data_IF_353876701802
#
_entry.id   IF_353876701802
#
_cell.length_a   1.000
_cell.length_b   1.000
_cell.length_c   1.000
_cell.angle_alpha   90.00
_cell.angle_beta   90.00
_cell.angle_gamma   90.00
#
_symmetry.space_group_name_H-M   'P 1'
#
loop_
_entity.id
_entity.type
_entity.pdbx_description
1 polymer ?
#
# COMPACT_ATOMS: atom_id res chain seq x y z
N UNK A 1 -2.33 -14.32 -31.12
CA UNK A 1 -0.92 -15.31 -30.75
C UNK A 1 0.32 -14.78 -30.18
N UNK A 2 0.12 -14.78 -29.28
CA UNK A 2 0.87 -13.99 -27.90
C UNK A 2 2.79 -14.60 -27.81
N UNK A 3 3.50 -13.77 -28.62
CA UNK A 3 4.99 -14.36 -28.13
C UNK A 3 6.16 -14.04 -26.84
N UNK A 4 6.37 -14.76 -26.06
CA UNK A 4 6.48 -14.26 -24.79
C UNK A 4 7.73 -13.55 -25.02
N UNK A 5 7.64 -12.09 -24.32
CA UNK A 5 8.59 -10.85 -23.98
C UNK A 5 9.51 -12.00 -23.47
N UNK A 6 10.95 -11.72 -24.12
CA UNK A 6 11.57 -12.98 -23.32
C UNK A 6 12.28 -11.97 -21.93
N UNK A 7 11.99 -12.91 -20.89
CA UNK A 7 12.05 -13.30 -19.75
C UNK A 7 13.57 -12.87 -19.53
N UNK A 8 14.52 -11.64 -20.18
CA UNK A 8 16.01 -11.95 -19.43
C UNK A 8 16.63 -10.11 -20.20
N UNK A 9 17.40 -9.56 -19.56
CA UNK A 9 17.83 -8.80 -19.27
C UNK A 9 17.16 -7.24 -19.48
N UNK A 10 16.27 -7.41 -17.85
CA UNK A 10 16.32 -5.94 -17.19
C UNK A 10 17.38 -5.54 -16.73
N UNK A 11 18.40 -4.53 -17.49
CA UNK A 11 19.58 -3.94 -17.07
C UNK A 11 19.21 -4.29 -15.23
N UNK A 12 20.34 -3.90 -14.28
CA UNK A 12 20.64 -3.72 -13.12
C UNK A 12 20.37 -2.01 -12.96
N UNK A 13 18.91 -1.57 -13.35
CA UNK A 13 18.37 -0.19 -12.86
C UNK A 13 17.90 -0.49 -11.81
N UNK A 14 18.52 0.55 -10.88
CA UNK A 14 17.88 0.52 -9.22
C UNK A 14 16.52 1.17 -9.30
N UNK A 15 15.47 -0.21 -9.16
CA UNK A 15 14.01 -0.23 -8.51
C UNK A 15 14.41 1.13 -7.98
N UNK A 16 13.01 1.75 -8.50
CA UNK A 16 12.76 3.25 -7.57
C UNK A 16 11.87 2.54 -6.89
N UNK A 17 10.46 1.38 -6.44
CA UNK A 17 9.30 1.56 -5.77
C UNK A 17 9.69 0.15 -5.67
N UNK A 18 9.49 -0.46 -5.01
CA UNK A 18 8.58 -2.27 -5.19
C UNK A 18 7.69 -2.73 -3.57
N UNK A 19 6.66 -2.73 -4.39
CA UNK A 19 5.66 -3.26 -3.74
C UNK A 19 5.60 -4.72 -3.48
N UNK A 20 6.14 -5.26 -2.66
CA UNK A 20 6.83 -6.35 -2.36
C UNK A 20 5.96 -7.30 -2.05
N UNK A 21 4.27 -7.16 -1.44
CA UNK A 21 3.06 -7.75 -1.49
C UNK A 21 2.80 -8.13 -3.23
N UNK A 22 2.87 -7.54 -4.14
CA UNK A 22 2.95 -7.99 -5.53
C UNK A 22 4.04 -8.67 -6.25
N UNK A 23 3.41 -9.65 -6.61
CA UNK A 23 3.68 -10.81 -7.44
C UNK A 23 4.66 -10.52 -8.89
N UNK A 24 4.00 -8.79 -9.17
CA UNK A 24 4.62 -8.61 -10.68
C UNK A 24 5.20 -7.32 -10.37
N UNK A 25 6.15 -7.08 -9.45
CA UNK A 25 6.30 -6.01 -8.59
C UNK A 25 7.04 -4.69 -9.67
N UNK A 26 7.93 -5.58 -10.15
CA UNK A 26 8.98 -4.83 -11.58
C UNK A 26 8.41 -4.14 -12.13
N UNK A 27 7.49 -4.98 -12.93
CA UNK A 27 6.87 -4.41 -14.29
C UNK A 27 5.83 -2.93 -13.80
N UNK A 28 4.89 -2.69 -12.33
CA UNK A 28 4.88 -1.98 -11.68
C UNK A 28 5.96 -0.69 -11.59
N UNK A 29 6.56 -1.16 -11.21
CA UNK A 29 7.94 -0.09 -10.71
C UNK A 29 7.95 0.51 -12.22
N UNK A 30 9.11 -0.23 -13.06
CA UNK A 30 9.02 0.56 -14.44
C UNK A 30 7.86 1.31 -15.08
N UNK A 31 6.93 0.98 -15.00
CA UNK A 31 5.18 1.80 -15.37
C UNK A 31 5.80 3.59 -14.51
N UNK A 32 5.62 3.10 -13.02
CA UNK A 32 5.68 4.15 -12.84
C UNK A 32 6.73 4.89 -12.84
N UNK A 33 8.57 4.78 -13.06
CA UNK A 33 9.70 5.55 -12.90
C UNK A 33 9.02 5.83 -14.17
N UNK A 34 8.94 5.15 -15.44
CA UNK A 34 8.66 6.02 -16.87
C UNK A 34 7.60 6.85 -16.72
N UNK A 35 6.54 7.06 -16.33
CA UNK A 35 5.67 7.91 -15.93
C UNK A 35 6.16 9.40 -15.13
N UNK A 36 6.89 8.56 -14.24
CA UNK A 36 7.65 9.64 -13.73
C UNK A 36 8.60 10.83 -14.59
N UNK A 37 9.12 10.02 -15.45
CA UNK A 37 9.96 10.59 -16.93
C UNK A 37 9.17 11.48 -17.69
N UNK A 38 7.91 11.19 -17.49
CA UNK A 38 7.10 11.59 -18.77
C UNK A 38 7.02 10.51 -19.83
N UNK A 39 7.51 9.56 -19.67
CA UNK A 39 7.38 8.56 -20.96
C UNK A 39 6.34 7.56 -21.00
N UNK A 40 4.54 7.88 -20.69
CA UNK A 40 3.86 6.46 -21.11
C UNK A 40 4.07 6.05 -22.57
N UNK A 41 3.68 4.57 -22.35
CA UNK A 41 3.65 3.50 -23.00
C UNK A 41 2.21 3.37 -23.51
N UNK A 42 1.60 3.09 -24.73
CA UNK A 42 0.22 2.89 -25.64
C UNK A 42 -0.57 1.66 -24.41
N UNK A 43 0.57 0.95 -23.99
CA UNK A 43 0.39 -0.58 -23.47
C UNK A 43 -0.21 -0.20 -21.95
N UNK A 44 0.38 0.76 -21.17
CA UNK A 44 0.67 0.20 -19.78
C UNK A 44 -0.94 0.97 -18.61
N UNK A 45 -1.57 1.30 -19.60
CA UNK A 45 -3.16 1.80 -19.26
C UNK A 45 -3.50 0.53 -18.96
N UNK A 46 -3.81 -0.93 -19.83
CA UNK A 46 -4.23 -2.01 -19.53
C UNK A 46 -3.52 -2.70 -19.10
N UNK A 47 -1.89 -2.28 -18.73
CA UNK A 47 -1.47 -3.36 -18.05
C UNK A 47 -1.41 -3.26 -16.74
N UNK A 48 -1.69 -1.99 -15.92
CA UNK A 48 -1.77 -1.28 -14.73
C UNK A 48 -3.05 -2.05 -14.16
N UNK A 49 -4.25 -1.73 -15.49
CA UNK A 49 -5.71 -2.41 -14.97
C UNK A 49 -5.09 -4.04 -14.24
N UNK A 50 -4.32 -4.59 -15.19
CA UNK A 50 -4.51 -6.08 -15.03
C UNK A 50 -3.12 -6.68 -13.67
N UNK A 51 -2.51 -5.72 -13.81
CA UNK A 51 -1.25 -6.07 -12.59
C UNK A 51 -2.31 -5.45 -11.21
N UNK A 52 -3.21 -4.67 -11.61
CA UNK A 52 -3.81 -3.87 -9.88
C UNK A 52 -4.51 -5.44 -9.82
N UNK A 53 -6.00 -5.15 -10.53
CA UNK A 53 -6.80 -6.66 -10.38
C UNK A 53 -6.27 -8.27 -10.30
N UNK A 54 -4.94 -8.52 -10.70
CA UNK A 54 -4.88 -9.97 -10.74
C UNK A 54 -3.96 -9.77 -9.33
N UNK A 55 -2.90 -9.26 -9.13
CA UNK A 55 -2.25 -9.05 -7.94
C UNK A 55 -3.22 -8.69 -6.44
N UNK A 56 -4.29 -8.18 -6.91
CA UNK A 56 -5.39 -8.00 -5.46
C UNK A 56 -6.36 -9.81 -5.97
N UNK A 57 -6.61 -9.61 -6.29
CA UNK A 57 -6.87 -11.50 -6.72
C UNK A 57 -6.17 -12.47 -6.24
N UNK A 58 -4.57 -12.67 -6.61
CA UNK A 58 -3.69 -13.14 -6.08
C UNK A 58 -3.64 -13.11 -4.29
N UNK A 59 -3.57 -11.97 -4.20
CA UNK A 59 -3.38 -11.76 -2.65
C UNK A 59 -4.49 -11.78 -1.98
N UNK A 60 -5.77 -12.04 -2.62
CA UNK A 60 -7.06 -12.56 -1.75
C UNK A 60 -6.66 -14.55 -1.43
N UNK A 61 -6.69 -14.60 -2.79
CA UNK A 61 -5.91 -16.26 -2.22
C UNK A 61 -5.13 -16.55 -1.25
N UNK A 62 -3.53 -15.91 -1.49
CA UNK A 62 -2.74 -16.25 -0.77
C UNK A 62 -3.35 -16.41 0.78
N UNK A 63 -3.74 -14.62 1.16
CA UNK A 63 -3.93 -14.37 2.39
C UNK A 63 -5.18 -15.44 2.95
N UNK A 64 -5.85 -15.66 1.92
CA UNK A 64 -7.18 -17.04 2.71
C UNK A 64 -6.39 -18.03 2.95
N UNK A 65 -5.77 -18.62 1.73
CA UNK A 65 -4.83 -19.96 2.55
C UNK A 65 -3.97 -19.30 3.72
N UNK A 66 -3.37 -19.09 4.04
CA UNK A 66 -2.38 -18.83 4.71
C UNK A 66 -3.15 -18.54 6.05
N UNK A 67 -4.45 -18.04 6.27
CA UNK A 67 -5.27 -17.71 7.18
C UNK A 67 -5.70 -19.01 7.84
N UNK A 68 -6.01 -20.11 6.47
CA UNK A 68 -6.78 -21.31 6.81
C UNK A 68 -5.54 -21.83 7.68
N UNK A 69 -4.29 -21.81 7.24
CA UNK A 69 -3.55 -22.64 8.10
C UNK A 69 -2.81 -22.19 8.98
N UNK A 70 -3.21 -20.95 9.51
CA UNK A 70 -2.67 -20.18 11.04
C UNK A 70 -4.01 -20.54 11.84
N UNK A 71 -5.22 -20.48 11.40
CA UNK A 71 -6.43 -20.54 12.32
C UNK A 71 -6.85 -21.87 12.65
N UNK A 72 -6.59 -22.44 10.94
CA UNK A 72 -7.62 -23.78 11.41
C UNK A 72 -7.19 -25.29 11.42
N UNK A 73 -6.19 -25.33 12.69
CA UNK A 73 -5.79 -26.11 13.30
C UNK A 73 -6.72 -27.51 14.26
N UNK A 74 -8.03 -26.64 15.07
CA UNK A 74 -8.71 -27.97 15.48
C UNK A 74 -9.60 -28.65 14.65
N UNK A 75 -10.06 -29.65 14.60
CA UNK A 75 -10.65 -30.70 13.95
C UNK A 75 -11.99 -30.14 14.52
N UNK A 76 -12.40 -29.68 15.63
CA UNK A 76 -13.47 -29.60 16.57
C UNK A 76 -14.02 -28.01 15.99
N UNK A 77 -13.12 -26.98 15.65
CA UNK A 77 -13.20 -25.59 16.10
C UNK A 77 -14.05 -25.24 14.21
N UNK A 78 -15.85 -24.70 14.50
CA UNK A 78 -15.97 -23.87 12.72
C UNK A 78 -15.45 -22.75 12.74
N UNK A 79 -14.40 -22.73 11.65
CA UNK A 79 -14.14 -21.17 11.60
C UNK A 79 -14.76 -20.65 10.84
N UNK A 80 -15.05 -19.33 10.50
CA UNK A 80 -15.91 -18.42 9.87
C UNK A 80 -15.01 -17.22 9.07
N UNK A 81 -15.42 -16.87 8.04
CA UNK A 81 -14.52 -15.74 6.91
C UNK A 81 -15.93 -14.83 6.84
N UNK A 82 -16.17 -14.19 7.32
CA UNK A 82 -16.97 -12.78 6.56
C UNK A 82 -16.30 -11.31 6.42
N UNK A 83 -16.69 -11.17 4.73
CA UNK A 83 -16.15 -10.28 4.57
C UNK A 83 -16.94 -8.94 4.84
N UNK A 84 -15.71 -7.82 5.40
CA UNK A 84 -16.46 -6.73 5.74
C UNK A 84 -16.01 -5.51 4.52
N UNK A 85 -16.61 -4.12 4.59
CA UNK A 85 -16.55 -3.37 3.85
C UNK A 85 -15.89 -1.72 4.31
N UNK A 86 -16.31 -1.77 6.07
CA UNK A 86 -16.10 -0.35 6.97
C UNK A 86 -15.45 -1.00 8.45
N UNK A 87 -15.03 -0.15 8.85
CA UNK A 87 -14.26 -0.45 10.36
C UNK A 87 -15.22 -0.72 11.39
N UNK A 88 -16.35 -0.01 10.86
CA UNK A 88 -17.65 -0.59 11.82
C UNK A 88 -17.94 -1.98 12.03
N UNK A 89 -17.77 -2.80 11.09
CA UNK A 89 -18.29 -4.12 11.36
C UNK A 89 -17.12 -5.37 11.81
N UNK A 90 -15.84 -4.50 11.66
CA UNK A 90 -14.99 -5.03 12.66
C UNK A 90 -15.54 -4.62 14.01
N UNK A 91 -15.29 -3.50 14.22
CA UNK A 91 -15.43 -2.94 15.83
C UNK A 91 -16.61 -3.42 16.61
N UNK A 92 -18.26 -3.60 15.75
CA UNK A 92 -19.12 -4.37 16.28
C UNK A 92 -18.55 -6.07 16.90
N UNK A 93 -17.68 -5.90 16.04
CA UNK A 93 -17.83 -8.02 16.00
C UNK A 93 -16.83 -8.60 17.60
N UNK A 94 -15.75 -7.17 17.64
CA UNK A 94 -14.89 -7.11 18.36
C UNK A 94 -15.70 -6.99 19.82
N UNK A 95 -16.67 -6.40 19.98
CA UNK A 95 -17.58 -6.10 21.10
C UNK A 95 -18.52 -6.66 21.18
N UNK A 96 -19.54 -7.76 19.98
CA UNK A 96 -20.57 -8.48 20.47
C UNK A 96 -20.09 -9.89 21.14
N UNK A 97 -18.59 -10.60 21.49
CA UNK A 97 -18.48 -11.65 22.26
C UNK A 97 -16.97 -11.93 22.61
N UNK A 98 -16.60 -11.01 23.13
CA UNK A 98 -14.79 -11.10 23.80
C UNK A 98 -14.24 -12.02 24.72
N UNK A 99 -13.04 -12.90 24.14
CA UNK A 99 -13.01 -13.79 24.57
C UNK A 99 -12.49 -13.82 26.02
N UNK A 100 -12.26 -12.83 26.60
CA UNK A 100 -12.27 -12.42 28.32
C UNK A 100 -13.10 -11.11 28.63
N UNK A 101 -13.03 -10.56 29.50
CA UNK A 101 -13.69 -9.48 30.15
C UNK A 101 -12.74 -9.15 31.37
N UNK A 102 -12.52 -7.97 31.13
CA UNK A 102 -12.14 -7.13 32.67
C UNK A 102 -12.26 -5.66 32.49
N UNK A 103 -11.91 -5.07 33.76
CA UNK A 103 -12.59 -3.56 33.66
C UNK A 103 -12.00 -2.58 32.65
N UNK A 104 -11.24 -2.97 31.95
CA UNK A 104 -10.62 -1.96 31.09
C UNK A 104 -11.47 -2.32 29.73
N UNK A 105 -11.52 -3.73 28.87
CA UNK A 105 -12.14 -4.28 28.10
C UNK A 105 -13.45 -3.60 28.59
N UNK A 106 -14.45 -3.86 29.26
CA UNK A 106 -16.12 -3.41 29.59
C UNK A 106 -15.95 -2.09 29.58
N UNK A 107 -15.18 -0.73 30.31
CA UNK A 107 -14.46 0.33 30.09
C UNK A 107 -14.51 1.06 28.22
N UNK A 108 -13.99 0.36 28.02
CA UNK A 108 -13.64 0.09 26.35
C UNK A 108 -14.79 0.06 25.30
N UNK A 109 -15.46 -1.50 25.65
CA UNK A 109 -17.11 -1.64 25.30
C UNK A 109 -18.13 -0.43 25.45
N UNK A 110 -18.07 0.06 26.55
CA UNK A 110 -18.75 1.00 27.38
C UNK A 110 -19.09 2.30 26.68
N UNK A 111 -17.95 2.63 26.44
CA UNK A 111 -17.16 3.98 25.54
C UNK A 111 -17.57 4.22 24.26
N UNK A 112 -17.48 3.03 23.63
CA UNK A 112 -17.70 2.85 22.27
C UNK A 112 -19.34 2.89 22.04
N UNK A 113 -20.34 2.40 22.65
CA UNK A 113 -21.52 2.09 22.72
C UNK A 113 -22.08 3.56 22.93
N UNK A 114 -21.34 3.70 23.63
CA UNK A 114 -22.05 5.66 23.91
C UNK A 114 -21.92 6.37 22.94
N UNK A 115 -20.55 6.62 22.29
CA UNK A 115 -20.29 7.20 21.27
C UNK A 115 -19.74 7.31 20.00
N UNK A 116 -20.37 5.71 19.02
CA UNK A 116 -19.30 5.13 18.31
C UNK A 116 -19.21 5.82 17.16
N UNK A 117 -19.50 7.01 16.94
CA UNK A 117 -19.07 7.88 15.99
C UNK A 117 -17.40 8.21 16.31
N UNK A 118 -17.38 8.35 17.47
CA UNK A 118 -15.68 9.09 18.04
C UNK A 118 -14.63 8.02 17.35
N UNK A 119 -15.04 6.51 17.05
CA UNK A 119 -13.91 5.68 16.80
C UNK A 119 -13.98 5.23 15.28
N UNK A 120 -14.15 6.31 14.33
CA UNK A 120 -14.02 6.24 12.44
C UNK A 120 -14.80 5.13 12.07
N UNK A 121 -15.96 5.00 12.33
CA UNK A 121 -16.77 3.84 12.42
C UNK A 121 -17.00 3.66 10.79
N UNK A 122 -17.43 4.77 10.27
CA UNK A 122 -18.13 4.76 8.94
C UNK A 122 -16.17 4.59 7.68
N UNK A 123 -15.11 4.57 8.12
CA UNK A 123 -13.94 4.22 7.45
C UNK A 123 -14.03 3.29 6.33
N UNK A 124 -13.58 3.52 5.68
CA UNK A 124 -13.71 1.90 4.47
C UNK A 124 -12.79 1.09 4.90
N UNK A 125 -13.22 0.18 4.95
CA UNK A 125 -12.48 -1.18 5.17
C UNK A 125 -12.46 -2.50 4.45
N UNK A 126 -11.76 -2.93 3.40
CA UNK A 126 -11.86 -4.02 2.71
C UNK A 126 -11.07 -4.79 3.32
N UNK A 127 -11.74 -6.03 4.52
CA UNK A 127 -10.91 -7.21 4.78
C UNK A 127 -12.23 -8.47 5.51
N UNK A 128 -11.25 -9.50 5.60
CA UNK A 128 -12.11 -11.16 6.09
C UNK A 128 -11.81 -10.69 7.18
N UNK A 129 -12.82 -10.59 8.30
CA UNK A 129 -12.80 -11.55 9.55
C UNK A 129 -12.65 -12.51 9.43
N UNK A 130 -12.04 -13.63 10.55
CA UNK A 130 -12.27 -14.31 11.10
C UNK A 130 -12.23 -14.69 12.57
N UNK A 131 -13.23 -15.90 12.52
CA UNK A 131 -14.12 -15.99 13.93
C UNK A 131 -14.03 -17.68 14.01
N UNK A 132 -13.72 -17.62 15.27
CA UNK A 132 -13.83 -19.20 15.82
C UNK A 132 -14.78 -19.10 16.68
N UNK A 133 -15.98 -20.83 16.07
CA UNK A 133 -17.13 -20.64 16.74
C UNK A 133 -16.62 -22.15 17.99
N UNK A 134 -17.47 -21.73 19.36
CA UNK A 134 -16.57 -22.66 20.23
C UNK A 134 -18.28 -22.76 21.25
N UNK A 135 -18.14 -23.53 22.51
CA UNK A 135 -19.37 -23.43 22.81
C UNK A 135 -19.71 -22.27 23.39
N UNK A 136 -19.19 -21.39 23.52
CA UNK A 136 -19.48 -19.98 24.34
C UNK A 136 -20.06 -19.10 23.33
N UNK A 137 -19.91 -19.31 22.07
CA UNK A 137 -19.80 -18.56 20.77
C UNK A 137 -19.09 -18.33 19.63
N UNK A 138 -19.24 -17.22 19.11
CA UNK A 138 -18.30 -16.47 18.27
C UNK A 138 -17.18 -15.81 18.47
N UNK A 139 -16.19 -16.17 18.41
CA UNK A 139 -15.30 -15.34 19.07
C UNK A 139 -14.15 -14.88 18.00
N UNK A 140 -13.80 -13.55 17.92
CA UNK A 140 -12.68 -13.18 16.65
C UNK A 140 -11.44 -13.74 17.26
N UNK A 141 -10.48 -14.10 15.54
CA UNK A 141 -9.74 -14.64 15.76
C UNK A 141 -8.53 -14.04 15.40
N UNK A 142 -8.82 -13.09 14.20
CA UNK A 142 -8.04 -12.48 13.65
C UNK A 142 -8.87 -11.64 11.98
N UNK A 143 -7.62 -11.15 11.42
CA UNK A 143 -8.44 -10.74 10.07
C UNK A 143 -7.06 -10.39 9.30
N UNK A 144 -7.79 -10.84 8.11
CA UNK A 144 -6.53 -9.93 7.07
C UNK A 144 -7.25 -9.45 5.78
N UNK A 145 -6.21 -7.97 5.31
CA UNK A 145 -7.29 -7.14 4.09
C UNK A 145 -6.08 -7.14 3.65
N UNK A 146 -6.13 -6.51 2.18
CA UNK A 146 -5.46 -5.61 1.14
C UNK A 146 -5.65 -4.60 1.14
N UNK A 147 -4.57 -3.56 1.57
CA UNK A 147 -4.60 -2.07 1.34
C UNK A 147 -5.50 -1.59 0.03
N UNK A 148 -6.28 -0.61 -0.24
CA UNK A 148 -6.71 0.08 -0.93
C UNK A 148 -5.87 0.61 -1.75
N UNK A 149 -6.19 0.67 -3.31
CA UNK A 149 -5.36 0.95 -4.47
C UNK A 149 -4.90 2.54 -3.97
N UNK A 150 -6.01 3.23 -3.26
CA UNK A 150 -5.64 4.73 -3.04
C UNK A 150 -4.87 5.10 -1.92
N UNK A 151 -4.56 4.14 -1.00
CA UNK A 151 -3.65 4.00 0.35
C UNK A 151 -2.68 3.73 -0.12
N UNK A 152 -2.13 2.84 -0.81
CA UNK A 152 -1.09 2.34 -1.52
C UNK A 152 -0.17 3.50 -2.13
N UNK A 153 -1.21 4.09 -3.51
CA UNK A 153 -0.76 5.39 -3.91
C UNK A 153 0.15 6.75 -2.97
N UNK A 154 -1.36 7.01 -1.62
CA UNK A 154 -0.84 7.40 -0.83
C UNK A 154 0.66 7.55 0.01
N UNK A 155 0.98 5.68 0.25
CA UNK A 155 1.95 5.79 0.74
C UNK A 155 2.90 5.66 -0.17
N UNK A 156 2.92 5.46 -1.23
CA UNK A 156 4.18 5.22 -2.21
C UNK A 156 4.44 6.45 -2.58
N UNK A 157 3.45 7.73 -2.82
CA UNK A 157 3.79 8.82 -3.15
C UNK A 157 4.64 9.53 -1.64
N UNK A 158 4.14 9.53 -0.63
CA UNK A 158 4.95 9.72 0.49
C UNK A 158 6.52 9.05 0.50
N UNK A 159 6.32 8.12 0.20
CA UNK A 159 8.22 7.46 -0.27
C UNK A 159 8.70 8.11 -1.02
N UNK A 160 8.09 8.23 -2.38
CA UNK A 160 9.03 8.72 -3.52
C UNK A 160 9.55 10.26 -3.19
N UNK A 161 8.35 11.08 -2.47
CA UNK A 161 8.20 12.70 -2.04
C UNK A 161 9.73 12.38 -1.54
N UNK A 162 9.76 11.42 0.17
CA UNK A 162 10.38 11.80 0.99
C UNK A 162 12.31 11.56 0.46
N UNK A 163 12.30 10.88 -0.59
CA UNK A 163 13.38 10.21 -1.25
C UNK A 163 13.74 11.53 -2.12
N UNK A 164 13.04 12.05 -3.34
CA UNK A 164 13.43 13.15 -3.87
C UNK A 164 13.35 14.48 -3.08
N UNK A 165 12.85 14.33 -1.89
CA UNK A 165 13.21 15.64 -0.58
C UNK A 165 15.04 15.26 -0.04
N UNK A 166 15.06 13.92 0.01
CA UNK A 166 16.16 13.96 0.29
C UNK A 166 17.33 14.17 -0.72
N UNK A 167 17.31 13.69 -1.69
CA UNK A 167 18.13 13.84 -2.74
C UNK A 167 18.53 15.40 -3.13
N UNK A 168 17.41 16.77 -3.56
CA UNK A 168 17.35 17.80 -3.59
C UNK A 168 18.35 18.65 -2.21
N UNK A 169 18.00 18.14 -0.84
CA UNK A 169 18.64 18.43 -0.07
C UNK A 169 20.03 18.00 0.00
N UNK A 170 20.31 17.17 -0.66
CA UNK A 170 22.16 16.70 -0.45
C UNK A 170 22.38 17.97 -1.45
N UNK A 171 21.74 17.50 -2.73
CA UNK A 171 22.40 18.93 -3.62
C UNK A 171 22.44 20.12 -2.94
N UNK A 172 21.04 20.55 -2.24
CA UNK A 172 21.86 21.97 -1.55
C UNK A 172 22.77 21.86 -0.57
N UNK A 173 22.89 21.14 0.17
CA UNK A 173 23.88 20.74 0.86
C UNK A 173 25.61 21.49 0.43
N UNK A 174 25.48 20.30 -0.98
CA UNK A 174 26.70 20.47 -1.70
C UNK A 174 26.93 21.95 -2.16
N UNK A 175 25.82 22.50 -2.56
CA UNK A 175 25.96 24.45 -2.64
C UNK A 175 25.98 25.16 -2.03
N UNK A 176 25.87 24.48 -0.56
CA UNK A 176 26.47 25.44 0.51
C UNK A 176 27.80 25.17 0.62
N UNK A 177 28.02 24.05 0.60
CA UNK A 177 29.84 23.81 0.63
C UNK A 177 30.55 24.19 -0.38
N UNK A 178 29.89 24.10 -1.41
CA UNK A 178 30.79 25.33 -2.71
C UNK A 178 31.08 26.54 -1.94
N UNK A 179 30.04 26.83 -1.96
CA UNK A 179 30.16 28.87 -1.10
C UNK A 179 31.26 28.51 -0.24
N UNK A 180 31.35 27.78 1.18
CA UNK A 180 31.60 27.71 2.22
C UNK A 180 33.25 27.63 1.46
N UNK A 181 33.55 26.76 0.39
CA UNK A 181 35.22 26.87 0.29
C UNK A 181 35.66 28.35 -0.62
N UNK A 182 34.65 29.15 -0.89
CA UNK A 182 34.94 30.37 -1.96
C UNK A 182 35.24 30.96 -0.84
N UNK A 183 34.52 30.77 0.78
CA UNK A 183 35.21 31.75 1.79
C UNK A 183 36.01 31.24 2.50
N UNK A 184 36.96 30.10 1.74
CA UNK A 184 37.65 29.66 2.90
C UNK A 184 37.39 28.67 4.19
N UNK A 185 36.24 29.00 4.07
CA UNK A 185 35.21 28.75 5.78
C UNK A 185 35.06 27.12 5.76
N UNK A 186 34.59 26.23 6.96
CA UNK A 186 34.36 25.31 6.94
C UNK A 186 32.58 24.83 6.80
N UNK A 187 32.13 24.17 6.50
CA UNK A 187 30.07 24.51 6.19
C UNK A 187 30.06 24.76 7.75
N UNK A 188 30.25 24.33 9.03
CA UNK A 188 30.02 24.46 10.09
C UNK A 188 30.29 26.12 10.46
N UNK A 189 30.69 26.55 9.65
CA UNK A 189 31.41 28.34 10.23
C UNK A 189 30.28 29.07 9.08
N UNK A 190 30.05 28.69 8.02
CA UNK A 190 29.28 29.40 7.31
C UNK A 190 27.37 29.39 8.11
N UNK A 191 27.73 30.72 8.27
CA UNK A 191 26.43 31.38 8.82
C UNK A 191 25.22 31.92 7.41
N UNK A 192 24.50 31.16 7.64
CA UNK A 192 23.38 31.42 6.00
C UNK A 192 22.25 32.16 6.16
N UNK A 193 21.52 33.10 5.82
CA UNK A 193 20.33 33.29 5.87
C UNK A 193 19.33 32.35 5.65
N UNK A 194 18.11 32.71 5.75
CA UNK A 194 17.01 31.94 5.29
C UNK A 194 17.02 31.89 3.98
N UNK A 195 16.94 33.30 3.51
CA UNK A 195 16.68 33.37 1.82
C UNK A 195 17.69 32.31 0.96
N UNK A 196 18.81 32.96 1.50
CA UNK A 196 19.70 32.05 0.44
C UNK A 196 19.93 30.65 0.76
N UNK A 197 19.47 29.78 2.21
CA UNK A 197 19.37 28.93 2.22
C UNK A 197 18.15 28.11 1.35
N UNK A 198 16.63 29.17 1.26
CA UNK A 198 16.09 28.41 0.29
C UNK A 198 16.31 28.74 -1.47
N UNK A 199 16.77 29.36 -1.48
CA UNK A 199 17.93 30.25 -3.10
C UNK A 199 18.03 28.55 -3.60
N UNK A 200 19.34 27.95 -2.36
CA UNK A 200 19.90 27.02 -2.64
C UNK A 200 19.23 26.27 -2.97
N UNK A 201 18.12 25.54 -2.32
CA UNK A 201 17.23 24.43 -2.35
C UNK A 201 16.33 24.72 -3.35
N UNK A 202 16.08 25.66 -4.29
CA UNK A 202 15.15 26.13 -5.20
C UNK A 202 15.80 25.61 -6.27
N UNK A 203 16.76 26.14 -6.34
CA UNK A 203 18.27 26.01 -7.69
C UNK A 203 18.49 24.28 -7.00
N UNK A 204 18.63 23.49 -6.30
CA UNK A 204 18.64 22.37 -6.39
C UNK A 204 17.17 21.52 -7.15
N UNK A 205 15.94 21.42 -6.57
CA UNK A 205 14.67 21.11 -7.03
C UNK A 205 14.82 21.61 -8.46
N UNK A 206 15.25 22.80 -9.14
CA UNK A 206 15.45 23.27 -10.56
C UNK A 206 15.95 22.32 -11.31
N UNK A 207 17.46 21.79 -10.94
CA UNK A 207 18.69 21.06 -11.51
C UNK A 207 18.03 19.72 -11.27
N UNK A 208 17.07 19.21 -10.20
CA UNK A 208 16.57 18.04 -10.41
C UNK A 208 15.32 17.76 -11.18
N UNK A 209 14.56 18.80 -11.62
CA UNK A 209 13.78 18.63 -12.58
C UNK A 209 13.71 18.60 -13.66
N UNK A 210 15.10 19.20 -14.24
CA UNK A 210 15.62 19.49 -15.46
C UNK A 210 16.31 17.61 -15.75
N UNK A 211 16.74 17.08 -14.30
CA UNK A 211 17.25 15.84 -14.70
C UNK A 211 16.24 14.29 -15.24
N UNK A 212 14.77 15.05 -14.88
CA UNK A 212 13.82 14.25 -14.94
C UNK A 212 13.41 14.60 -16.28
N UNK A 213 12.62 15.87 -16.95
CA UNK A 213 12.89 16.68 -17.83
C UNK A 213 13.51 15.78 -19.17
N UNK A 214 15.22 15.69 -19.02
CA UNK A 214 16.29 14.96 -19.85
C UNK A 214 16.18 13.80 -19.62
N UNK A 215 15.85 13.24 -19.29
CA UNK A 215 15.91 11.69 -18.56
C UNK A 215 16.86 11.20 -18.26
N UNK A 216 17.42 11.98 -17.47
CA UNK A 216 18.72 11.67 -16.96
C UNK A 216 18.36 10.94 -15.27
N UNK A 217 19.53 9.93 -15.07
CA UNK A 217 19.00 8.58 -13.98
C UNK A 217 19.02 9.66 -12.74
N UNK A 218 17.98 9.16 -12.02
CA UNK A 218 17.98 9.53 -10.52
C UNK A 218 18.80 8.67 -9.72
N UNK A 219 20.23 9.55 -9.23
CA UNK A 219 21.06 9.18 -8.61
C UNK A 219 20.64 8.73 -7.13
N UNK A 220 20.63 7.97 -6.42
CA UNK A 220 20.72 7.69 -4.71
C UNK A 220 19.76 6.64 -4.32
N UNK A 221 19.80 6.43 -3.33
CA UNK A 221 19.79 4.99 -2.28
C UNK A 221 18.73 4.11 -2.92
N UNK A 222 19.34 2.97 -2.45
CA UNK A 222 18.01 1.75 -3.14
C UNK A 222 16.83 1.83 -2.91
N UNK A 223 16.41 0.84 -3.96
CA UNK A 223 14.90 0.77 -3.88
C UNK A 223 14.04 0.61 -2.86
N UNK A 224 12.83 1.67 -3.10
CA UNK A 224 11.77 1.79 -1.90
C UNK A 224 10.96 0.30 -1.78
N UNK A 225 11.09 0.39 -0.59
CA UNK A 225 10.15 -0.78 -0.12
C UNK A 225 8.90 -0.42 0.46
N UNK A 226 7.68 -0.86 0.35
CA UNK A 226 6.54 -1.69 0.69
C UNK A 226 6.16 -2.58 1.00
N UNK A 227 6.13 -3.21 2.12
CA UNK A 227 6.04 -4.72 2.63
C UNK A 227 4.54 -4.91 2.98
N UNK A 228 3.67 -3.42 3.03
CA UNK A 228 2.48 -4.14 3.80
C UNK A 228 0.78 -3.80 3.34
N UNK A 229 0.95 -4.14 1.87
CA UNK A 229 -0.29 -4.40 1.23
C UNK A 229 -0.69 -4.97 1.38
N UNK A 230 -0.41 -6.59 1.69
CA UNK A 230 -1.31 -7.57 2.13
C UNK A 230 -0.92 -7.64 3.34
N UNK A 231 -1.86 -7.94 4.41
CA UNK A 231 -1.60 -7.77 5.80
C UNK A 231 -2.57 -9.38 6.64
N UNK A 232 -2.31 -9.97 7.68
CA UNK A 232 -2.92 -10.30 8.60
C UNK A 232 -2.86 -9.55 10.12
N UNK A 233 -4.10 -9.69 10.86
CA UNK A 233 -4.06 -9.67 12.35
C UNK A 233 -4.38 -10.68 12.73
N UNK A 234 -3.62 -10.57 13.96
CA UNK A 234 -3.72 -12.42 14.73
C UNK A 234 -3.95 -12.30 16.25
N UNK A 235 -4.79 -11.87 16.50
CA UNK A 235 -5.14 -12.68 18.37
C UNK A 235 -4.60 -13.41 19.01
N UNK A 236 -3.45 -13.08 19.90
CA UNK A 236 -2.62 -13.91 20.09
C UNK A 236 -2.11 -13.81 21.84
N UNK A 237 -2.75 -14.66 22.67
CA UNK A 237 -2.76 -14.84 24.13
C UNK A 237 -1.60 -14.99 24.22
N UNK A 238 -0.96 -15.93 24.26
CA UNK A 238 0.56 -17.23 24.47
C UNK A 238 1.70 -15.51 24.66
N UNK A 239 2.30 -16.15 25.49
CA UNK A 239 3.60 -15.09 25.65
C UNK A 239 4.48 -15.30 24.39
N UNK A 240 4.83 -16.54 24.21
CA UNK A 240 5.16 -17.38 23.21
C UNK A 240 4.98 -17.31 21.89
N UNK A 241 5.70 -16.94 21.08
CA UNK A 241 5.20 -16.89 19.58
C UNK A 241 5.85 -17.76 18.90
N UNK A 242 6.84 -19.45 19.70
CA UNK A 242 7.28 -20.28 19.13
C UNK A 242 6.21 -20.55 18.64
N UNK A 243 5.46 -21.41 18.98
CA UNK A 243 3.82 -22.21 18.07
C UNK A 243 3.14 -21.52 16.82
N UNK A 244 3.18 -20.14 16.56
CA UNK A 244 3.06 -19.52 15.66
C UNK A 244 3.91 -19.18 15.08
N UNK A 245 5.24 -19.61 14.94
CA UNK A 245 6.44 -19.33 14.42
C UNK A 245 6.47 -21.12 13.65
N UNK A 246 7.04 -21.66 14.20
CA UNK A 246 6.17 -23.29 13.70
C UNK A 246 5.34 -23.34 12.40
N UNK A 247 4.08 -22.85 12.77
CA UNK A 247 2.46 -22.60 12.51
C UNK A 247 2.99 -21.62 10.97
N UNK A 248 3.68 -21.00 10.93
CA UNK A 248 4.10 -20.17 9.69
C UNK A 248 5.26 -20.84 8.79
N UNK A 249 5.93 -21.32 9.45
CA UNK A 249 7.07 -22.10 9.05
C UNK A 249 6.51 -23.05 8.42
N UNK A 250 6.12 -24.47 8.63
CA UNK A 250 4.93 -25.32 8.14
C UNK A 250 3.93 -24.63 7.09
N UNK A 251 3.34 -23.51 7.24
CA UNK A 251 2.61 -23.11 6.50
C UNK A 251 3.14 -22.24 4.96
N UNK A 252 4.71 -22.70 4.80
CA UNK A 252 5.54 -21.89 3.64
C UNK A 252 5.52 -20.47 3.72
N UNK A 253 6.37 -20.36 5.29
CA UNK A 253 6.23 -18.80 5.25
C UNK A 253 7.45 -18.76 5.56
N UNK A 254 8.77 -18.18 5.79
CA UNK A 254 9.56 -17.39 6.08
C UNK A 254 9.68 -15.66 7.18
N UNK A 255 9.74 -15.97 8.23
CA UNK A 255 10.41 -14.65 9.08
C UNK A 255 11.23 -13.77 8.52
N UNK A 256 11.79 -12.48 7.80
CA UNK A 256 12.36 -11.71 7.27
C UNK A 256 12.86 -10.33 8.32
N UNK A 257 11.45 -10.01 9.15
CA UNK A 257 11.62 -9.35 10.05
C UNK A 257 10.67 -9.17 11.12
N UNK A 258 11.30 -8.82 12.53
CA UNK A 258 10.29 -8.99 13.23
C UNK A 258 10.88 -7.65 14.15
N UNK A 259 9.89 -6.80 14.49
CA UNK A 259 9.85 -5.46 14.95
C UNK A 259 8.83 -5.38 15.96
N UNK A 260 8.72 -5.26 17.74
CA UNK A 260 8.25 -5.32 18.71
C UNK A 260 8.13 -3.72 18.94
N UNK A 261 6.77 -3.64 19.09
CA UNK A 261 6.28 -2.19 19.43
C UNK A 261 5.87 -2.72 21.02
N UNK A 262 6.73 -1.18 22.17
CA UNK A 262 5.96 -1.27 23.54
C UNK A 262 5.80 0.02 23.78
N UNK A 263 4.50 0.10 24.87
CA UNK A 263 4.25 1.53 25.20
C UNK A 263 2.77 2.00 24.95
N UNK A 264 2.56 2.54 23.86
CA UNK A 264 1.32 3.57 23.28
C UNK A 264 0.85 2.72 22.72
N UNK A 265 1.06 1.37 21.79
CA UNK A 265 1.01 0.22 21.20
C UNK A 265 1.61 -0.91 21.75
N UNK A 266 0.91 -1.98 21.86
CA UNK A 266 1.92 -3.14 22.20
C UNK A 266 1.75 -4.13 21.09
N UNK A 267 2.55 -4.96 20.59
CA UNK A 267 2.46 -5.60 19.12
C UNK A 267 3.85 -5.90 18.86
N UNK A 268 3.87 -7.22 17.85
CA UNK A 268 4.56 -7.68 17.31
C UNK A 268 4.37 -7.84 15.84
N UNK A 269 5.16 -6.85 15.12
CA UNK A 269 5.26 -7.05 13.88
C UNK A 269 6.09 -7.77 12.94
N UNK A 270 5.77 -8.59 11.88
CA UNK A 270 6.33 -9.43 11.45
C UNK A 270 6.71 -9.50 10.06
N UNK A 271 7.40 -8.82 9.27
CA UNK A 271 7.71 -9.04 7.79
C UNK A 271 7.74 -10.52 7.72
N UNK A 272 7.00 -11.10 7.00
CA UNK A 272 7.17 -12.48 6.44
C UNK A 272 7.10 -12.70 4.67
N UNK A 273 8.35 -13.43 4.29
CA UNK A 273 8.54 -14.10 3.15
C UNK A 273 7.23 -15.39 2.95
N UNK A 274 6.37 -15.35 2.25
CA UNK A 274 5.27 -16.00 1.70
C UNK A 274 5.30 -16.88 0.31
N UNK A 275 6.11 -18.09 0.33
CA UNK A 275 5.68 -18.70 -1.25
C UNK A 275 4.91 -19.36 -0.76
N UNK A 276 3.25 -18.81 -1.73
CA UNK A 276 1.74 -19.86 -1.72
C UNK A 276 1.89 -20.81 -2.75
N UNK A 277 1.38 -21.65 -2.55
CA UNK A 277 1.10 -23.32 -3.53
C UNK A 277 0.43 -22.37 -4.78
N UNK A 278 1.30 -22.34 -5.97
CA UNK A 278 0.72 -22.13 -6.87
C UNK A 278 -0.72 -22.07 -8.03
N UNK A 279 -0.58 -23.84 -7.63
CA UNK A 279 -1.62 -24.54 -8.07
C UNK A 279 -2.87 -23.90 -7.56
N UNK A 280 -2.89 -24.34 -6.44
CA UNK A 280 -4.15 -23.70 -5.76
C UNK A 280 -4.46 -22.40 -5.47
N UNK A 281 -3.82 -21.74 -6.33
CA UNK A 281 -3.98 -20.44 -6.30
C UNK A 281 -4.42 -19.94 -7.55
N UNK A 282 -4.10 -20.93 -8.49
CA UNK A 282 -4.61 -20.71 -9.90
C UNK A 282 -6.58 -21.71 -9.85
N UNK A 283 -6.33 -23.04 -9.40
CA UNK A 283 -7.14 -23.68 -9.82
C UNK A 283 -8.59 -23.23 -9.56
N UNK A 284 -8.87 -22.26 -9.10
CA UNK A 284 -10.14 -21.93 -8.57
C UNK A 284 -10.17 -20.67 -9.84
N UNK A 285 -11.53 -20.77 -11.02
CA UNK A 285 -11.53 -19.98 -11.89
C UNK A 285 -11.81 -18.38 -11.20
N UNK A 286 -11.46 -17.27 -12.21
CA UNK A 286 -11.54 -16.40 -12.01
C UNK A 286 -13.14 -15.56 -11.53
N UNK A 287 -13.14 -14.99 -10.59
CA UNK A 287 -14.68 -14.64 -10.29
C UNK A 287 -15.12 -13.37 -9.56
N UNK A 288 -16.17 -12.83 -9.13
CA UNK A 288 -16.69 -11.76 -8.69
C UNK A 288 -16.09 -10.34 -9.51
N UNK A 289 -15.92 -9.35 -8.38
CA UNK A 289 -15.48 -8.22 -9.20
C UNK A 289 -14.44 -8.43 -10.69
N UNK A 290 -13.55 -9.06 -10.53
CA UNK A 290 -12.43 -9.24 -11.29
C UNK A 290 -12.70 -9.83 -12.34
N UNK A 291 -13.90 -10.68 -12.65
CA UNK A 291 -14.58 -11.37 -13.67
C UNK A 291 -15.77 -10.75 -14.42
N UNK A 292 -16.10 -10.09 -13.77
CA UNK A 292 -17.13 -8.71 -14.55
C UNK A 292 -16.64 -7.86 -14.80
N UNK A 293 -15.38 -6.78 -14.69
CA UNK A 293 -14.26 -6.61 -14.37
C UNK A 293 -14.15 -6.46 -16.41
N UNK A 294 -13.17 -7.38 -16.43
CA UNK A 294 -13.12 -7.84 -17.73
C UNK A 294 -13.95 -8.00 -18.66
N UNK A 295 -15.27 -8.80 -18.63
CA UNK A 295 -15.83 -9.01 -19.32
C UNK A 295 -16.88 -7.75 -19.52
N UNK A 296 -17.22 -6.81 -18.90
CA UNK A 296 -17.08 -5.06 -19.29
C UNK A 296 -16.21 -4.73 -20.45
N UNK A 297 -14.96 -5.25 -20.78
CA UNK A 297 -14.41 -5.11 -21.36
C UNK A 297 -13.91 -5.84 -22.41
N UNK A 298 -15.05 -6.77 -23.15
CA UNK A 298 -15.00 -7.77 -24.05
C UNK A 298 -14.23 -9.07 -23.87
N UNK A 299 -13.71 -9.10 -22.48
CA UNK A 299 -12.93 -10.17 -22.30
C UNK A 299 -13.88 -11.81 -22.04
N UNK A 300 -13.65 -12.89 -22.89
CA UNK A 300 -14.41 -13.73 -22.33
C UNK A 300 -13.46 -14.62 -21.21
N UNK A 301 -14.40 -15.83 -20.40
CA UNK A 301 -14.13 -16.15 -19.28
C UNK A 301 -12.73 -17.20 -19.60
N UNK A 302 -12.19 -17.61 -20.39
CA UNK A 302 -11.38 -18.78 -20.45
C UNK A 302 -10.05 -17.99 -20.45
N UNK A 303 -9.99 -16.60 -21.90
CA UNK A 303 -8.95 -15.71 -21.75
C UNK A 303 -8.81 -15.01 -20.72
N UNK A 304 -9.63 -15.02 -19.33
CA UNK A 304 -9.61 -14.29 -18.50
C UNK A 304 -8.57 -15.57 -17.69
N UNK A 305 -9.33 -16.22 -17.43
CA UNK A 305 -8.38 -17.05 -16.32
C UNK A 305 -6.96 -17.97 -17.11
N UNK A 306 -6.79 -17.52 -18.17
CA UNK A 306 -5.59 -18.26 -18.86
C UNK A 306 -4.12 -17.03 -18.79
N UNK A 307 -5.03 -15.70 -18.80
CA UNK A 307 -4.06 -14.59 -18.42
C UNK A 307 -3.61 -14.61 -17.23
N UNK A 308 -4.86 -14.99 -16.20
CA UNK A 308 -4.52 -15.10 -14.83
C UNK A 308 -3.07 -16.49 -14.05
N UNK A 309 -3.43 -17.10 -15.04
CA UNK A 309 -2.87 -18.59 -14.76
C UNK A 309 -0.99 -17.67 -15.31
N UNK A 310 -1.20 -17.35 -16.45
CA UNK A 310 0.30 -16.96 -16.94
C UNK A 310 0.75 -15.32 -16.30
N UNK A 311 -0.33 -14.71 -15.56
CA UNK A 311 0.37 -14.02 -14.31
C UNK A 311 0.98 -14.44 -13.42
N UNK A 312 0.37 -15.68 -12.81
CA UNK A 312 0.71 -16.15 -11.62
C UNK A 312 2.21 -16.93 -11.86
N UNK A 313 2.14 -17.73 -13.37
CA UNK A 313 3.20 -18.54 -13.57
C UNK A 313 4.46 -17.53 -14.06
N UNK A 314 4.20 -16.53 -14.45
CA UNK A 314 5.29 -15.38 -15.26
C UNK A 314 6.15 -14.75 -13.86
N UNK A 315 5.12 -14.51 -12.97
CA UNK A 315 5.53 -14.08 -11.49
C UNK A 315 6.77 -14.08 -10.69
N UNK A 316 6.98 -13.61 -9.62
CA UNK A 316 7.77 -13.57 -8.57
C UNK A 316 7.78 -15.40 -7.75
N UNK A 317 8.56 -15.77 -7.21
CA UNK A 317 8.33 -17.03 -6.55
C UNK A 317 7.90 -17.38 -5.03
N UNK A 318 7.65 -15.38 -4.79
CA UNK A 318 7.45 -15.23 -3.26
C UNK A 318 6.93 -13.88 -2.91
N UNK A 319 6.47 -13.30 -1.99
CA UNK A 319 5.64 -12.18 -1.57
C UNK A 319 5.93 -11.98 -0.37
N UNK A 320 6.57 -10.82 -0.01
CA UNK A 320 6.02 -9.95 1.42
C UNK A 320 3.97 -9.74 1.75
N UNK A 321 4.61 -9.83 2.69
CA UNK A 321 3.24 -9.80 3.37
C UNK A 321 3.60 -9.58 5.32
N UNK A 322 2.81 -8.21 5.50
CA UNK A 322 2.97 -7.84 7.53
C UNK A 322 2.08 -8.92 7.57
N UNK A 323 2.32 -9.32 9.25
CA UNK A 323 1.95 -10.48 10.14
C UNK A 323 1.52 -8.98 11.89
N UNK A 324 0.50 -8.52 12.18
CA UNK A 324 1.07 -7.87 13.46
C UNK A 324 -0.06 -8.77 14.09
N UNK A 325 0.41 -8.82 15.12
CA UNK A 325 0.43 -10.14 16.35
C UNK A 325 -0.06 -9.21 18.03
N UNK A 326 -0.96 -9.29 18.31
CA UNK A 326 -1.40 -8.57 19.62
C UNK A 326 -2.37 -9.53 20.45
N UNK A 327 -2.39 -9.16 21.93
CA UNK A 327 -3.57 -9.46 22.41
C UNK A 327 -5.00 -8.89 22.03
N UNK A 328 -5.36 -9.74 22.86
CA UNK A 328 -7.39 -9.30 22.26
C UNK A 328 -7.71 -7.55 23.26
N UNK A 329 -6.89 -7.39 23.87
CA UNK A 329 -7.16 -6.18 24.71
C UNK A 329 -6.22 -5.42 24.06
N UNK A 330 -4.93 -5.68 23.96
CA UNK A 330 -4.28 -4.51 23.03
C UNK A 330 -4.94 -4.38 21.45
N UNK A 331 -5.54 -5.28 20.71
CA UNK A 331 -6.49 -5.13 19.49
C UNK A 331 -7.67 -4.31 19.95
N UNK A 332 -8.32 -4.12 21.08
CA UNK A 332 -9.37 -3.50 21.25
C UNK A 332 -8.80 -1.93 22.09
N UNK A 333 -8.12 -1.90 22.14
CA UNK A 333 -7.32 -0.78 22.69
C UNK A 333 -6.79 0.30 21.17
N UNK A 334 -5.93 -0.97 20.48
CA UNK A 334 -5.83 -0.14 18.85
C UNK A 334 -6.59 0.37 18.14
N UNK A 335 -8.29 0.16 18.37
CA UNK A 335 -9.41 -0.09 16.99
C UNK A 335 -10.13 0.87 18.17
N UNK A 336 -10.96 0.58 19.31
CA UNK A 336 -11.84 1.50 20.47
C UNK A 336 -11.56 2.13 21.60
N UNK A 337 -10.15 1.84 21.68
CA UNK A 337 -9.74 2.98 22.61
C UNK A 337 -9.19 3.81 22.38
N UNK A 338 -7.30 3.84 21.69
CA UNK A 338 -6.87 4.98 21.27
C UNK A 338 -6.87 5.65 19.64
N UNK A 339 -7.81 4.26 19.06
CA UNK A 339 -8.14 5.04 17.37
C UNK A 339 -6.95 4.55 16.61
N UNK A 340 -5.48 4.10 17.26
CA UNK A 340 -3.71 4.59 16.75
C UNK A 340 -3.73 4.52 15.59
N UNK A 341 -4.41 3.80 14.96
CA UNK A 341 -3.97 3.21 13.25
C UNK A 341 -4.92 4.51 12.57
N UNK A 342 -5.69 5.44 12.84
CA UNK A 342 -6.14 6.29 12.07
C UNK A 342 -5.29 7.51 12.20
N UNK A 343 -5.37 7.53 13.65
CA UNK A 343 -4.85 8.93 14.46
C UNK A 343 -3.63 9.04 13.71
N UNK A 344 -2.44 7.46 14.19
CA UNK A 344 -1.17 7.51 13.43
C UNK A 344 -1.07 8.21 11.53
N UNK A 345 -2.35 7.97 10.86
CA UNK A 345 -2.39 8.63 9.68
C UNK A 345 -2.65 10.19 9.54
N UNK A 346 -3.85 10.47 10.20
CA UNK A 346 -3.58 12.27 10.21
C UNK A 346 -1.96 12.79 10.64
N UNK A 347 -1.65 12.14 11.73
CA UNK A 347 -0.48 12.88 12.13
C UNK A 347 0.61 12.36 10.89
N UNK A 348 1.05 11.67 10.43
CA UNK A 348 1.92 11.52 8.99
C UNK A 348 1.27 12.21 7.91
N UNK A 349 -0.03 12.23 7.96
CA UNK A 349 0.01 13.67 7.18
C UNK A 349 0.56 15.07 7.39
N UNK A 350 -0.39 15.04 8.62
CA UNK A 350 0.27 17.19 8.81
C UNK A 350 1.60 16.83 9.17
N UNK A 351 2.71 15.94 9.47
CA UNK A 351 4.06 15.89 9.85
C UNK A 351 4.81 15.89 8.24
N UNK A 352 4.42 16.39 7.10
CA UNK A 352 5.47 16.12 6.38
C UNK A 352 6.03 17.32 5.85
N UNK A 353 7.73 17.66 6.22
CA UNK A 353 8.31 18.33 5.81
C UNK A 353 8.39 18.84 4.98
N UNK A 354 8.01 17.80 3.61
CA UNK A 354 8.53 18.61 2.57
C UNK A 354 6.98 18.69 1.78
N UNK A 355 6.75 19.89 0.90
CA UNK A 355 4.89 20.37 0.58
C UNK A 355 5.34 21.01 -0.90
N UNK A 356 6.40 20.89 -1.57
CA UNK A 356 6.52 21.70 -2.75
C UNK A 356 6.13 21.07 -3.72
N UNK A 357 5.88 21.84 -5.02
CA UNK A 357 4.95 21.26 -6.03
C UNK A 357 5.22 20.18 -6.85
N UNK A 358 6.63 19.96 -6.26
CA UNK A 358 7.11 18.39 -7.28
C UNK A 358 6.18 17.34 -6.00
N UNK A 359 5.96 17.26 -4.91
CA UNK A 359 5.83 16.25 -3.89
C UNK A 359 4.32 15.80 -4.52
N UNK A 360 3.36 17.36 -4.74
CA UNK A 360 1.91 17.36 -4.86
C UNK A 360 1.76 16.88 -6.12
N UNK A 361 2.63 16.69 -7.15
CA UNK A 361 2.52 16.25 -8.90
C UNK A 361 2.90 14.72 -8.56
N UNK A 362 3.61 14.29 -7.76
CA UNK A 362 3.79 12.65 -7.14
C UNK A 362 2.92 12.29 -7.02
N UNK A 363 1.94 13.12 -5.73
CA UNK A 363 0.81 12.58 -5.38
C UNK A 363 -0.28 12.40 -6.32
N UNK A 364 -0.23 13.31 -7.00
CA UNK A 364 -1.54 13.33 -8.17
C UNK A 364 -1.33 12.24 -9.67
N UNK A 365 0.31 12.04 -9.56
CA UNK A 365 0.48 10.98 -10.44
C UNK A 365 0.32 9.27 -10.08
N UNK A 366 0.45 8.79 -8.50
CA UNK A 366 0.50 7.92 -8.36
C UNK A 366 -1.03 7.71 -7.81
N UNK A 367 -2.00 8.76 -7.30
CA UNK A 367 -2.97 8.42 -6.99
C UNK A 367 -4.48 8.57 -8.43
N UNK A 368 -3.68 9.03 -9.60
CA UNK A 368 -3.83 8.89 -11.13
C UNK A 368 -3.67 7.42 -11.24
N UNK A 369 -2.92 6.94 -11.55
CA UNK A 369 -2.13 5.94 -11.64
C UNK A 369 -2.92 4.26 -10.88
N UNK A 370 -3.20 4.65 -9.61
CA UNK A 370 -3.87 3.85 -9.18
C UNK A 370 -5.31 3.46 -9.04
N UNK A 371 -5.90 4.64 -9.77
CA UNK A 371 -7.57 4.65 -9.47
C UNK A 371 -7.70 4.39 -11.35
N UNK A 372 -7.06 3.90 -12.36
CA UNK A 372 -7.16 3.66 -13.39
C UNK A 372 -8.08 2.37 -13.54
N UNK A 373 -7.68 1.23 -12.97
CA UNK A 373 -8.19 -0.10 -12.39
C UNK A 373 -9.50 0.40 -12.36
N UNK A 374 -10.45 1.07 -11.64
CA UNK A 374 -11.94 1.31 -11.48
C UNK A 374 -12.28 2.69 -12.39
N UNK A 375 -11.34 2.98 -13.37
CA UNK A 375 -12.17 3.43 -14.43
C UNK A 375 -12.93 3.23 -16.02
N UNK A 376 -14.00 3.61 -15.95
CA UNK A 376 -14.37 2.92 -16.91
C UNK A 376 -14.33 2.73 -18.68
N UNK A 377 -13.18 3.48 -18.90
CA UNK A 377 -12.39 3.88 -20.37
C UNK A 377 -10.93 3.67 -20.50
N UNK A 378 -10.26 3.02 -21.62
CA UNK A 378 -8.68 3.05 -21.28
C UNK A 378 -8.60 4.29 -21.63
N UNK A 379 -7.58 5.15 -21.59
CA UNK A 379 -6.89 6.68 -20.95
C UNK A 379 -6.30 6.87 -22.72
N UNK A 380 -6.07 8.26 -22.65
CA UNK A 380 -5.61 9.22 -24.13
C UNK A 380 -4.16 9.03 -23.58
N UNK A 381 -3.25 8.70 -24.75
CA UNK A 381 -2.27 8.50 -25.04
C UNK A 381 -0.88 9.58 -24.36
N UNK A 382 -1.53 10.91 -23.71
CA UNK A 382 -1.25 11.69 -23.48
C UNK A 382 -1.20 12.18 -21.81
N UNK A 383 0.14 11.60 -20.43
CA UNK A 383 -0.22 11.78 -19.58
C UNK A 383 -0.75 13.32 -18.94
N UNK A 384 -1.73 13.12 -18.13
CA UNK A 384 -2.35 14.19 -17.89
C UNK A 384 -1.70 14.85 -16.71
N UNK A 385 -0.89 14.35 -16.17
CA UNK A 385 0.49 14.94 -14.86
C UNK A 385 1.68 14.70 -15.34
N UNK A 386 2.37 15.80 -15.34
CA UNK A 386 4.18 16.41 -15.80
C UNK A 386 4.74 16.42 -14.58
N UNK A 387 5.75 15.58 -13.58
CA UNK A 387 6.22 16.46 -12.52
C UNK A 387 6.96 18.00 -12.20
N UNK A 388 7.32 18.29 -13.69
CA UNK A 388 7.59 19.95 -13.92
C UNK A 388 6.84 20.46 -14.22
N UNK A 389 5.93 20.99 -14.08
CA UNK A 389 4.41 21.68 -14.32
C UNK A 389 3.29 21.84 -12.88
N UNK A 390 2.95 22.93 -13.38
CA UNK A 390 1.98 23.62 -11.70
C UNK A 390 0.96 23.33 -12.20
N UNK A 391 0.15 22.17 -11.36
CA UNK A 391 -1.34 21.92 -11.06
C UNK A 391 -2.05 22.65 -10.09
N UNK A 392 -3.00 23.52 -10.00
CA UNK A 392 -3.93 23.67 -8.99
C UNK A 392 -4.74 22.35 -8.49
N UNK A 393 -5.26 22.21 -7.45
CA UNK A 393 -6.04 20.82 -6.26
C UNK A 393 -7.14 20.38 -7.72
N UNK A 394 -7.93 21.70 -7.86
CA UNK A 394 -8.65 22.50 -9.24
C UNK A 394 -8.58 21.43 -10.27
N UNK A 395 -7.74 21.58 -11.05
CA UNK A 395 -6.86 21.18 -12.17
C UNK A 395 -6.78 19.52 -11.94
N UNK A 396 -6.58 19.10 -10.90
CA UNK A 396 -6.52 17.49 -10.61
C UNK A 396 -7.52 16.95 -10.30
N UNK A 397 -8.71 17.97 -9.81
CA UNK A 397 -9.71 17.17 -9.35
C UNK A 397 -10.52 17.69 -10.81
N UNK A 398 -10.59 18.05 -12.08
CA UNK A 398 -11.04 18.10 -12.93
C UNK A 398 -10.45 16.47 -14.32
N UNK A 399 -9.24 16.57 -13.86
CA UNK A 399 -8.74 15.57 -14.51
C UNK A 399 -9.36 14.11 -13.99
N UNK A 400 -8.98 14.00 -12.59
CA UNK A 400 -10.02 12.92 -11.88
C UNK A 400 -11.82 12.51 -12.38
N UNK A 401 -12.34 13.77 -13.01
CA UNK A 401 -13.69 13.51 -12.83
C UNK A 401 -13.79 13.27 -14.46
N UNK A 402 -13.00 13.80 -14.93
CA UNK A 402 -12.60 13.43 -16.52
C UNK A 402 -12.69 11.64 -16.73
N UNK A 403 -11.46 11.11 -15.85
CA UNK A 403 -11.46 9.53 -15.68
C UNK A 403 -12.66 8.72 -15.71
N UNK A 404 -13.26 9.60 -14.95
CA UNK A 404 -14.69 8.63 -14.52
C UNK A 404 -15.65 9.20 -15.62
N UNK A 405 -15.71 9.67 -16.61
CA UNK A 405 -17.19 10.90 -17.14
C UNK A 405 -17.69 11.35 -16.19
N UNK A 406 -17.22 12.24 -15.05
CA UNK A 406 -18.66 12.51 -14.14
C UNK A 406 -18.31 14.11 -15.14
N UNK A 407 -19.66 14.10 -15.13
CA UNK A 407 -20.03 16.02 -16.24
C UNK A 407 -19.27 17.19 -15.13
N UNK A 408 -18.75 17.80 -15.94
CA UNK A 408 -18.38 19.24 -15.23
C UNK A 408 -19.35 20.37 -15.75
N UNK A 409 -20.52 20.58 -14.69
CA UNK A 409 -21.17 21.87 -13.78
C UNK A 409 -20.22 22.97 -14.84
N UNK A 410 -20.25 23.39 -16.09
CA UNK A 410 -19.70 24.88 -16.02
C UNK A 410 -21.29 25.69 -16.08
N UNK A 411 -21.27 27.08 -15.13
CA UNK A 411 -21.93 27.82 -14.75
C UNK A 411 -22.18 28.80 -16.10
N UNK A 412 -21.33 28.65 -17.44
CA UNK A 412 -21.63 29.81 -18.12
C UNK A 412 -21.83 28.65 -19.85
N UNK A 413 -23.40 28.91 -20.21
CA UNK A 413 -23.74 28.24 -21.64
C UNK A 413 -23.27 29.01 -22.37
#
# INVERSE_FOLDING_TARGET
MWQPHPAGLLRLGTAMIQITSYLQRDILDDIIRRWMYGDPRPDDSETIVRLIHFNNLFLCRCLRILAESIFGKSQNDKMTFRRISCKGGLKDLLIENPPYRNDRIDSLIHEYLRRPGHYYRETPFHGVLVSRMDGEGRHYAGSYRIKRARRIAEKAARRIADHVFATIRRNADTLAEGRARRFGISRHELITSQEEMNEEFLHAEEAFLDDLRNHRPLEGQGAIVINDVGGLKIVWEDPSLDPLYETLSRGGCTIVEREEHRGRYNAVNLTVRYRPPREAIISPPVGGHVLSHFQERGWDAESINHAFAGFVDSGEESVLLEIIVSTFQELLESEIGRCMHEDRIMEQRAARPYRGHLARNIGYLLEYLFTLPEAPLPITRELPIRLWDRYLPDTFFEIMKDLFRIPSIGPLE
#
